data_IF_538021482992
#
_entry.id   IF_538021482992
#
_cell.length_a   1.000
_cell.length_b   1.000
_cell.length_c   1.000
_cell.angle_alpha   90.00
_cell.angle_beta   90.00
_cell.angle_gamma   90.00
#
_symmetry.space_group_name_H-M   'P 1'
#
loop_
_entity.id
_entity.type
_entity.pdbx_description
1 polymer ?
#
# COMPACT_ATOMS: atom_id res chain seq x y z
N UNK A 1 -4.99 -2.64 -7.05
CA UNK A 1 -3.96 -2.73 -7.46
C UNK A 1 -2.66 -3.12 -6.79
N UNK A 2 -1.71 -4.01 -7.18
CA UNK A 2 -0.47 -4.52 -6.85
C UNK A 2 0.41 -3.60 -6.34
N UNK A 3 1.08 -3.01 -5.44
CA UNK A 3 2.28 -2.10 -5.11
C UNK A 3 3.72 -2.98 -4.34
N UNK A 4 4.47 -2.98 -4.87
CA UNK A 4 5.54 -3.61 -4.26
C UNK A 4 5.95 -2.88 -3.22
N UNK A 5 6.68 -2.94 -1.90
CA UNK A 5 6.56 -1.72 -0.58
C UNK A 5 7.73 -2.33 -0.30
N UNK A 6 8.97 -1.51 0.36
CA UNK A 6 9.95 -1.88 0.90
C UNK A 6 10.64 -1.68 1.75
N UNK A 7 9.71 -0.58 2.92
CA UNK A 7 9.58 -0.62 4.25
C UNK A 7 9.26 -1.60 4.67
N UNK A 8 9.08 -2.80 5.35
CA UNK A 8 8.56 -3.84 6.01
C UNK A 8 7.78 -3.55 7.67
N UNK A 9 9.00 -1.96 8.04
CA UNK A 9 8.62 -1.65 9.64
C UNK A 9 7.01 -0.95 9.36
N UNK A 10 6.57 -0.62 8.40
CA UNK A 10 5.28 0.14 8.28
C UNK A 10 4.44 -0.56 7.84
N UNK A 11 4.72 -2.36 8.10
CA UNK A 11 3.21 -2.90 7.80
C UNK A 11 2.84 -3.55 9.09
N UNK A 12 3.34 -2.90 10.44
CA UNK A 12 2.79 -3.78 12.12
C UNK A 12 1.41 -3.09 11.74
N UNK A 13 0.21 -3.44 12.49
CA UNK A 13 -0.77 -2.81 12.23
C UNK A 13 -0.83 -1.28 13.00
N UNK A 14 0.30 -1.44 14.42
CA UNK A 14 0.07 0.58 15.13
C UNK A 14 0.57 1.45 13.63
N UNK A 15 1.40 0.95 12.71
CA UNK A 15 1.91 1.97 12.03
C UNK A 15 0.88 2.13 10.45
N UNK A 16 -0.19 1.51 10.74
CA UNK A 16 -1.21 1.70 9.19
C UNK A 16 -1.05 2.64 8.39
N UNK A 17 -1.60 3.33 9.81
CA UNK A 17 -1.40 5.12 9.33
C UNK A 17 -0.55 5.52 8.71
N UNK A 18 1.04 5.52 9.20
CA UNK A 18 1.46 5.87 8.73
C UNK A 18 2.13 5.15 7.20
N UNK A 19 1.68 3.95 7.16
CA UNK A 19 1.65 2.94 5.50
C UNK A 19 0.78 3.71 4.63
N UNK A 20 -0.49 4.03 5.27
CA UNK A 20 -1.39 4.55 4.00
C UNK A 20 -0.52 6.01 3.47
N UNK A 21 -0.73 6.52 4.36
CA UNK A 21 -0.16 7.83 4.05
C UNK A 21 1.33 7.81 3.24
N UNK A 22 1.91 6.84 3.41
CA UNK A 22 2.96 6.66 2.46
C UNK A 22 2.89 6.28 1.42
N UNK A 23 1.24 5.60 0.95
CA UNK A 23 1.30 5.17 0.04
C UNK A 23 0.68 6.21 -0.88
N UNK A 24 0.12 6.56 0.02
CA UNK A 24 -0.87 8.14 -0.89
C UNK A 24 0.01 8.85 -1.50
N UNK A 25 1.33 8.99 -0.81
CA UNK A 25 2.70 9.81 -1.11
C UNK A 25 3.04 9.32 -2.36
N UNK A 26 3.33 8.26 -2.28
CA UNK A 26 3.79 7.22 -3.69
C UNK A 26 2.94 6.95 -5.07
N UNK A 27 1.76 6.98 -4.38
CA UNK A 27 1.27 6.46 -5.80
C UNK A 27 0.05 7.68 -6.30
N UNK A 28 -0.34 8.84 -5.24
CA UNK A 28 -1.16 9.92 -5.74
C UNK A 28 -2.48 9.27 -5.58
N UNK A 29 -2.78 7.89 -5.22
CA UNK A 29 -4.28 7.74 -5.18
C UNK A 29 -4.85 8.22 -4.33
N UNK A 30 -6.11 8.59 -4.03
CA UNK A 30 -7.47 7.67 -2.76
C UNK A 30 -7.40 6.69 -2.49
N UNK A 31 -6.70 6.48 -1.37
CA UNK A 31 -6.54 4.94 -1.28
C UNK A 31 -7.72 4.83 0.39
N UNK A 32 -8.40 3.98 -0.35
CA UNK A 32 -9.60 3.62 0.37
C UNK A 32 -9.12 2.12 1.61
N UNK A 33 -8.73 1.40 1.33
CA UNK A 33 -8.43 0.02 1.90
C UNK A 33 -6.77 -0.36 1.56
N UNK A 34 -6.56 -1.32 2.59
CA UNK A 34 -5.36 -1.94 1.80
C UNK A 34 -5.43 -3.46 2.17
N UNK A 35 -4.66 -4.33 1.70
CA UNK A 35 -4.40 -5.29 1.70
C UNK A 35 -2.80 -5.72 1.81
N UNK A 36 -2.32 -6.66 3.12
CA UNK A 36 -1.05 -6.76 3.28
C UNK A 36 -0.89 -7.94 2.88
N UNK A 37 -0.22 -8.49 1.53
CA UNK A 37 -0.15 -9.69 0.92
C UNK A 37 1.30 -10.32 1.50
N UNK A 38 1.67 -10.77 0.25
CA UNK A 38 3.25 -11.89 0.42
C UNK A 38 4.35 -10.86 0.96
N UNK A 39 4.80 -11.30 2.16
CA UNK A 39 6.16 -10.66 2.95
C UNK A 39 7.28 -11.35 2.45
N UNK A 40 7.73 -10.88 1.34
CA UNK A 40 9.39 -11.57 1.17
C UNK A 40 10.59 -10.87 1.89
N UNK A 41 11.14 -11.50 3.22
CA UNK A 41 12.19 -11.62 3.71
C UNK A 41 13.85 -11.32 3.06
N UNK A 42 14.09 -12.05 2.27
CA UNK A 42 15.13 -11.58 1.09
C UNK A 42 15.40 -10.56 0.61
N UNK A 43 14.38 -9.84 0.01
CA UNK A 43 14.30 -9.31 -0.46
C UNK A 43 13.98 -7.37 0.26
N UNK A 44 13.48 -7.85 1.60
CA UNK A 44 13.18 -7.06 2.23
C UNK A 44 12.21 -6.29 1.99
N UNK A 45 11.19 -6.86 0.85
CA UNK A 45 9.91 -6.30 0.07
C UNK A 45 8.22 -7.16 0.73
N UNK A 46 7.27 -6.62 0.71
CA UNK A 46 5.94 -6.62 0.76
C UNK A 46 5.18 -6.20 -0.38
N UNK A 47 3.94 -7.27 -0.64
CA UNK A 47 3.16 -6.92 -1.67
C UNK A 47 1.75 -6.22 -1.27
N UNK A 48 1.55 -5.66 -1.52
CA UNK A 48 0.21 -4.48 -1.02
C UNK A 48 -0.58 -4.59 -1.89
N UNK A 49 -1.84 -4.90 -1.68
CA UNK A 49 -3.31 -4.87 -2.83
C UNK A 49 -3.77 -3.70 -1.65
N UNK A 50 -3.82 -2.41 -3.25
CA UNK A 50 -4.52 -1.38 -3.07
C UNK A 50 -5.75 -1.46 -3.65
N UNK A 51 -6.62 -0.68 -2.83
CA UNK A 51 -7.98 -0.28 -2.98
C UNK A 51 -8.05 0.95 -2.94
N UNK A 52 -8.52 1.14 -4.43
CA UNK A 52 -8.79 3.22 -4.52
C UNK A 52 -9.70 3.35 -5.04
N UNK A 53 -10.12 4.44 -4.70
CA UNK A 53 -11.09 5.71 -5.33
C UNK A 53 -10.28 6.19 -6.77
N UNK A 54 -11.36 5.75 -7.75
CA UNK A 54 -10.46 6.18 -9.15
C UNK A 54 -11.72 7.14 -10.17
N UNK A 55 -11.57 8.42 -9.75
CA UNK A 55 -12.29 8.66 -11.33
C UNK A 55 -12.44 8.67 -12.35
N UNK A 56 -11.48 8.01 -12.83
CA UNK A 56 -11.25 8.34 -14.14
C UNK A 56 -12.34 7.25 -14.78
N UNK A 57 -12.99 6.59 -13.77
CA UNK A 57 -13.81 5.81 -14.38
C UNK A 57 -15.36 6.18 -14.86
N UNK A 58 -15.26 7.92 -14.28
CA UNK A 58 -16.43 8.58 -14.57
C UNK A 58 -16.14 8.62 -16.23
N UNK A 59 -15.59 8.51 -16.84
CA UNK A 59 -15.16 8.57 -18.76
C UNK A 59 -16.08 7.54 -19.59
#
# INVERSE_FOLDING_TARGET
KMIIYNNTDNIKPEKQDELITDLVSITGLEIIDIRIGRIDLLTNSVRIKVFYKSDEEKK
#
